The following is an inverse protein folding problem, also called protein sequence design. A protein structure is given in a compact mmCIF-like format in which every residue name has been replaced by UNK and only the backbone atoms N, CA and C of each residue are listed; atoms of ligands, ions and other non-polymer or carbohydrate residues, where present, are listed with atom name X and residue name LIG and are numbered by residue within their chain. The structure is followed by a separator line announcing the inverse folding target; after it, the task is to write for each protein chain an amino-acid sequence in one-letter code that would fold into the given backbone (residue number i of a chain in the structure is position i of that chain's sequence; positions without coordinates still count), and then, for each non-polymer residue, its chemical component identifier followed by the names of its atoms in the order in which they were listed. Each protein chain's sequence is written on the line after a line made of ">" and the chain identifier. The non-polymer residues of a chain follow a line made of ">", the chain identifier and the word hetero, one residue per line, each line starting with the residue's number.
data_IF_389497127467
#
_entry.id   IF_389497127467
#
_cell.length_a   1.000
_cell.length_b   1.000
_cell.length_c   1.000
_cell.angle_alpha   90.00
_cell.angle_beta   90.00
_cell.angle_gamma   90.00
#
_symmetry.space_group_name_H-M   'P 1'
#
loop_
_entity.id
_entity.type
_entity.pdbx_description
1 polymer ?
#
# COMPACT_ATOMS: atom_id res chain seq x y z
N UNK A 1 35.48 50.82 33.43
CA UNK A 1 35.16 49.89 32.85
C UNK A 1 33.91 50.01 32.38
N UNK A 2 33.57 50.35 31.24
CA UNK A 2 32.00 49.84 30.29
C UNK A 2 31.76 48.41 30.00
N UNK A 3 30.74 48.40 30.96
CA UNK A 3 30.29 46.86 31.09
C UNK A 3 29.52 47.13 29.14
N UNK A 4 29.45 46.75 28.03
CA UNK A 4 29.24 46.47 26.80
C UNK A 4 28.01 45.65 27.70
N UNK A 5 26.59 46.59 27.57
CA UNK A 5 24.98 45.95 27.01
C UNK A 5 25.18 45.05 26.15
N UNK A 6 25.26 43.40 26.38
CA UNK A 6 24.96 43.10 25.15
C UNK A 6 23.41 42.67 24.67
N UNK A 7 22.89 43.10 23.50
CA UNK A 7 21.98 43.41 23.21
C UNK A 7 21.14 42.30 23.37
N UNK A 8 19.61 41.67 24.14
CA UNK A 8 19.35 40.67 23.61
C UNK A 8 18.86 40.33 22.48
N UNK A 9 19.16 41.15 21.45
CA UNK A 9 18.69 41.34 20.00
C UNK A 9 19.51 40.21 19.25
N UNK A 10 21.36 40.62 20.04
CA UNK A 10 22.23 39.90 19.66
C UNK A 10 22.37 38.79 19.67
N UNK A 11 21.75 38.21 20.88
CA UNK A 11 22.08 37.18 22.26
C UNK A 11 20.93 35.65 21.61
N UNK A 12 19.90 36.49 21.24
CA UNK A 12 18.63 35.86 21.19
C UNK A 12 17.51 35.97 20.13
N UNK A 13 18.03 37.07 19.30
CA UNK A 13 17.23 37.19 17.96
C UNK A 13 17.93 36.95 16.98
N UNK A 14 19.71 37.11 16.87
CA UNK A 14 20.03 37.06 15.93
C UNK A 14 20.03 34.81 15.58
N UNK A 15 20.06 34.02 16.50
CA UNK A 15 20.19 32.89 16.27
C UNK A 15 18.64 32.47 16.02
N UNK A 16 17.93 33.06 16.40
CA UNK A 16 16.12 32.73 15.82
C UNK A 16 16.09 33.08 14.65
N UNK A 17 16.71 34.34 13.97
CA UNK A 17 16.54 34.72 12.25
C UNK A 17 17.03 33.47 11.96
N UNK A 18 18.14 33.38 12.28
CA UNK A 18 19.37 32.13 11.58
C UNK A 18 18.23 30.87 11.24
N UNK A 19 17.75 30.60 12.71
CA UNK A 19 16.72 29.25 12.64
C UNK A 19 15.78 29.07 11.44
N UNK A 20 14.98 30.27 11.28
CA UNK A 20 13.82 30.87 10.74
C UNK A 20 14.28 30.40 9.43
N UNK A 21 15.43 31.54 8.98
CA UNK A 21 15.69 31.00 7.38
C UNK A 21 16.42 30.03 7.16
N UNK A 22 17.08 28.89 7.74
CA UNK A 22 17.27 27.41 7.55
C UNK A 22 16.39 27.03 7.39
N UNK A 23 15.01 26.87 8.55
CA UNK A 23 14.14 26.34 8.15
C UNK A 23 13.06 26.37 7.00
N UNK A 24 12.98 28.08 6.50
CA UNK A 24 12.69 28.94 4.86
C UNK A 24 13.07 28.05 3.78
N UNK A 25 14.57 28.14 3.95
CA UNK A 25 14.93 27.56 2.89
C UNK A 25 14.90 26.10 2.55
N UNK A 26 15.28 25.44 3.55
CA UNK A 26 15.11 24.09 3.61
C UNK A 26 13.67 23.15 3.30
N UNK A 27 12.63 24.21 3.73
CA UNK A 27 11.12 23.89 3.36
C UNK A 27 11.33 24.18 1.83
N UNK A 28 11.37 25.49 1.15
CA UNK A 28 11.31 25.78 -0.16
C UNK A 28 11.61 24.70 -0.92
N UNK A 29 13.15 24.41 -0.63
CA UNK A 29 14.28 23.29 -1.77
C UNK A 29 12.98 22.11 -1.22
N UNK A 30 12.39 21.72 0.02
CA UNK A 30 12.04 19.89 -0.28
C UNK A 30 10.53 20.35 -1.02
N UNK A 31 9.77 21.48 -0.98
CA UNK A 31 8.56 21.85 -2.09
C UNK A 31 9.19 21.80 -2.97
N UNK A 32 10.40 22.49 -3.81
CA UNK A 32 10.82 22.46 -5.26
C UNK A 32 10.83 21.00 -5.16
N UNK A 33 11.87 20.02 -4.93
CA UNK A 33 12.07 18.97 -5.35
C UNK A 33 10.78 18.18 -5.01
N UNK A 34 10.06 18.19 -4.18
CA UNK A 34 8.37 17.22 -4.26
C UNK A 34 7.84 17.53 -5.45
N UNK A 35 7.44 18.62 -5.74
CA UNK A 35 7.32 19.36 -6.87
C UNK A 35 7.30 18.60 -8.71
N UNK A 36 8.31 18.45 -8.50
CA UNK A 36 9.54 17.88 -9.67
C UNK A 36 8.83 16.55 -9.44
N UNK A 37 9.27 15.66 -8.50
CA UNK A 37 9.50 14.69 -8.61
C UNK A 37 7.85 13.41 -8.15
N UNK A 38 7.03 14.35 -7.76
CA UNK A 38 5.64 13.46 -7.20
C UNK A 38 4.73 13.10 -8.94
N UNK A 39 4.99 13.88 -10.38
CA UNK A 39 4.21 13.53 -11.20
C UNK A 39 5.22 12.41 -11.64
N UNK A 40 6.16 11.74 -11.19
CA UNK A 40 7.29 10.99 -11.65
C UNK A 40 6.71 9.70 -11.01
N UNK A 41 6.75 9.79 -9.75
CA UNK A 41 6.03 8.84 -8.57
C UNK A 41 4.77 8.44 -9.10
N UNK A 42 3.59 8.73 -8.89
CA UNK A 42 2.72 8.85 -9.39
C UNK A 42 2.62 8.16 -10.89
N UNK A 43 3.35 8.41 -11.88
CA UNK A 43 3.13 7.62 -13.08
C UNK A 43 3.95 6.05 -13.10
N UNK A 44 5.08 6.09 -12.11
CA UNK A 44 5.55 4.81 -11.84
C UNK A 44 5.18 4.09 -10.99
N UNK A 45 4.07 4.54 -10.08
CA UNK A 45 3.05 3.73 -9.19
C UNK A 45 1.77 3.13 -10.08
N UNK A 46 1.37 4.23 -10.77
CA UNK A 46 0.30 3.68 -12.03
C UNK A 46 0.80 2.50 -12.47
N UNK A 47 1.83 2.70 -13.39
CA UNK A 47 2.59 1.74 -14.06
C UNK A 47 2.65 0.55 -13.38
N UNK A 48 3.30 0.54 -11.93
CA UNK A 48 3.37 -0.55 -11.41
C UNK A 48 2.32 -1.39 -10.75
N UNK A 49 1.19 -0.32 -10.32
CA UNK A 49 -0.23 -1.37 -10.69
C UNK A 49 -1.18 -2.28 -11.84
N UNK A 50 -0.67 -1.22 -13.03
CA UNK A 50 -1.00 -2.13 -14.08
C UNK A 50 -0.31 -3.37 -14.47
N UNK A 51 1.29 -3.23 -14.23
CA UNK A 51 1.68 -4.59 -14.42
C UNK A 51 1.43 -5.38 -13.51
N UNK A 52 0.90 -4.95 -12.15
CA UNK A 52 0.60 -5.67 -11.13
C UNK A 52 -0.80 -6.66 -11.32
N UNK A 53 -1.78 -6.05 -12.17
CA UNK A 53 -3.29 -6.41 -12.49
C UNK A 53 -3.00 -7.54 -13.01
N UNK A 54 -2.12 -7.33 -14.72
CA UNK A 54 -1.97 -8.08 -15.53
C UNK A 54 -1.13 -9.77 -14.62
N UNK A 55 -0.23 -9.20 -13.50
CA UNK A 55 0.43 -10.69 -13.28
C UNK A 55 -0.33 -11.46 -12.63
N UNK A 56 -1.47 -10.34 -11.57
CA UNK A 56 -2.15 -11.00 -10.59
C UNK A 56 -3.50 -11.99 -11.47
N UNK A 57 -4.12 -11.95 -12.48
CA UNK A 57 -4.88 -11.80 -13.34
C UNK A 57 -4.51 -12.17 -14.52
N UNK A 58 -3.79 -12.99 -15.04
CA UNK A 58 -3.12 -13.12 -16.52
C UNK A 58 -4.42 -13.44 -17.38
N UNK A 59 -5.20 -14.37 -16.85
CA UNK A 59 -6.66 -14.27 -18.17
C UNK A 59 -7.44 -13.31 -18.51
N UNK A 60 -7.06 -12.24 -18.18
CA UNK A 60 -7.78 -11.00 -18.62
C UNK A 60 -7.29 -10.63 -19.91
N UNK A 61 -8.11 -10.19 -20.41
CA UNK A 61 -7.55 -8.93 -22.11
C UNK A 61 -7.35 -7.36 -21.62
N UNK A 62 -8.31 -6.86 -20.83
CA UNK A 62 -8.22 -5.78 -20.67
C UNK A 62 -9.20 -5.53 -19.03
N UNK A 63 -8.87 -4.33 -18.53
CA UNK A 63 -9.35 -3.97 -17.33
C UNK A 63 -10.45 -2.54 -17.28
N UNK A 64 -11.77 -2.40 -16.99
CA UNK A 64 -12.50 -1.34 -16.77
C UNK A 64 -12.70 -1.17 -15.21
N UNK A 65 -12.15 0.30 -14.86
CA UNK A 65 -12.35 0.69 -13.03
C UNK A 65 -14.20 0.63 -12.87
N UNK A 66 -14.16 -0.06 -11.90
CA UNK A 66 -15.01 -0.23 -11.27
C UNK A 66 -15.59 1.09 -10.16
N UNK A 67 -16.41 2.08 -10.24
CA UNK A 67 -16.68 2.53 -9.09
C UNK A 67 -17.76 1.73 -8.34
N UNK A 68 -17.63 1.75 -7.20
CA UNK A 68 -18.82 1.18 -5.94
C UNK A 68 -18.67 1.96 -5.43
N UNK A 69 -20.01 2.38 -4.50
CA UNK A 69 -19.95 3.11 -3.38
C UNK A 69 -19.77 2.29 -2.37
N UNK A 70 -19.42 2.56 -1.07
CA UNK A 70 -19.05 1.74 0.37
C UNK A 70 -17.87 0.73 0.65
N UNK A 71 -17.20 0.82 -0.51
CA UNK A 71 -16.18 -0.15 -0.16
C UNK A 71 -15.15 -0.01 0.91
N UNK A 72 -14.64 -1.16 1.32
CA UNK A 72 -13.70 -1.13 2.72
C UNK A 72 -12.97 -0.13 2.36
N UNK A 73 -12.39 0.77 3.42
CA UNK A 73 -12.00 2.06 3.31
C UNK A 73 -10.30 1.51 2.67
N UNK A 74 -9.51 0.48 3.44
CA UNK A 74 -8.50 0.22 2.32
C UNK A 74 -8.54 -0.45 0.82
N UNK A 75 -9.59 -0.51 0.16
CA UNK A 75 -9.57 -0.44 -1.11
C UNK A 75 -9.90 0.57 -1.91
N UNK A 76 -9.04 0.57 -2.45
CA UNK A 76 -8.54 2.28 -3.48
C UNK A 76 -8.92 2.04 -4.84
N UNK A 77 -9.66 1.10 -5.35
CA UNK A 77 -9.49 0.83 -6.44
C UNK A 77 -9.79 -0.62 -6.89
N UNK A 78 -10.40 -0.47 -7.94
CA UNK A 78 -11.32 -1.75 -8.15
C UNK A 78 -11.46 -2.12 -9.96
N UNK A 79 -10.77 -3.05 -10.20
CA UNK A 79 -11.06 -3.19 -11.89
C UNK A 79 -11.45 -4.38 -12.12
N UNK A 80 -12.89 -4.35 -13.21
CA UNK A 80 -12.76 -5.69 -13.59
C UNK A 80 -12.59 -6.30 -14.92
N UNK A 81 -12.49 -7.57 -14.97
CA UNK A 81 -11.46 -8.15 -16.42
C UNK A 81 -12.48 -7.56 -18.20
N UNK A 82 -12.74 -7.14 -18.75
CA UNK A 82 -13.95 -7.10 -20.26
C UNK A 82 -13.84 -8.18 -20.45
N UNK A 83 -13.07 -9.03 -20.29
CA UNK A 83 -13.55 -10.74 -20.83
C UNK A 83 -14.33 -11.24 -19.36
N UNK A 84 -14.62 -11.05 -18.63
CA UNK A 84 -15.48 -11.48 -17.41
C UNK A 84 -14.52 -12.94 -16.45
N UNK A 85 -13.01 -12.55 -16.75
CA UNK A 85 -12.29 -13.29 -16.15
C UNK A 85 -12.11 -13.13 -14.31
N UNK A 86 -12.50 -11.86 -13.71
CA UNK A 86 -12.44 -11.63 -12.21
C UNK A 86 -12.56 -10.37 -12.35
N UNK A 87 -11.76 -9.91 -11.63
CA UNK A 87 -11.64 -8.93 -10.88
C UNK A 87 -10.47 -8.53 -9.89
N UNK A 88 -9.43 -7.09 -9.82
CA UNK A 88 -8.56 -6.83 -9.23
C UNK A 88 -8.64 -5.35 -8.31
N UNK A 89 -7.98 -5.56 -7.10
CA UNK A 89 -8.62 -4.81 -6.09
C UNK A 89 -6.98 -4.31 -5.50
N UNK A 90 -7.10 -3.34 -5.86
CA UNK A 90 -5.44 -2.53 -5.34
C UNK A 90 -5.94 -1.91 -4.08
N UNK A 91 -5.33 -2.83 -3.14
CA UNK A 91 -5.29 -2.40 -1.73
C UNK A 91 -4.85 -1.62 -0.63
N UNK A 92 -4.62 -1.07 0.38
CA UNK A 92 -3.71 0.11 1.11
C UNK A 92 -3.92 -0.09 2.47
N UNK A 93 -3.37 -1.42 3.36
CA UNK A 93 -3.92 -1.38 4.45
C UNK A 93 -2.63 -1.35 5.15
N UNK A 94 -2.79 -2.10 6.64
CA UNK A 94 -2.10 -1.87 7.47
C UNK A 94 -1.30 -2.72 7.74
N UNK A 95 -0.34 -2.49 7.92
CA UNK A 95 1.43 -3.40 8.48
C UNK A 95 1.85 -2.82 9.45
N UNK A 96 3.26 -4.05 9.51
CA UNK A 96 4.09 -3.31 10.99
C UNK A 96 4.59 -2.37 11.23
N UNK A 97 4.33 -1.64 10.05
CA UNK A 97 5.14 0.04 10.25
C UNK A 97 4.27 1.01 10.32
N UNK A 98 2.83 0.45 10.69
CA UNK A 98 1.80 1.09 10.72
C UNK A 98 -0.04 1.44 10.14
N UNK A 99 -0.37 2.14 9.71
CA UNK A 99 -1.49 2.63 9.02
C UNK A 99 -0.75 2.26 7.28
N UNK A 100 -1.87 1.96 6.57
CA UNK A 100 -1.14 2.25 5.03
C UNK A 100 -0.22 1.87 4.62
N UNK A 101 0.81 1.27 5.40
CA UNK A 101 1.89 0.80 4.99
C UNK A 101 2.38 -0.76 4.11
N UNK A 102 1.49 -1.18 3.73
CA UNK A 102 0.90 -2.30 3.08
C UNK A 102 0.17 -1.95 1.86
N UNK A 103 0.97 -1.87 0.46
CA UNK A 103 -0.21 -1.75 -0.38
C UNK A 103 0.03 -3.23 -1.52
N UNK A 104 -1.00 -3.61 -2.08
CA UNK A 104 -0.96 -4.66 -2.78
C UNK A 104 -1.94 -4.91 -3.66
N UNK A 105 -1.71 -6.03 -4.83
CA UNK A 105 -2.69 -6.35 -5.77
C UNK A 105 -3.22 -7.17 -5.57
N UNK A 106 -4.53 -7.62 -5.59
CA UNK A 106 -5.06 -9.03 -5.47
C UNK A 106 -6.16 -9.25 -6.57
N UNK A 107 -5.52 -10.62 -7.02
CA UNK A 107 -6.92 -10.81 -8.23
C UNK A 107 -8.14 -11.95 -7.61
N UNK A 108 -9.21 -11.51 -8.40
CA UNK A 108 -10.07 -12.77 -8.08
C UNK A 108 -10.47 -13.18 -8.78
N UNK A 109 -10.64 -14.49 -9.36
CA UNK A 109 -11.78 -14.53 -10.71
C UNK A 109 -13.64 -14.54 -10.38
N UNK A 110 -14.33 -15.12 -11.39
CA UNK A 110 -15.25 -15.06 -11.43
C UNK A 110 -16.10 -16.09 -10.38
N UNK A 111 -15.40 -16.91 -10.02
CA UNK A 111 -15.89 -17.76 -9.10
C UNK A 111 -15.93 -17.80 -7.68
N UNK A 112 -14.69 -16.57 -7.42
CA UNK A 112 -14.60 -16.34 -6.10
C UNK A 112 -13.15 -16.94 -5.13
N UNK A 113 -12.05 -17.07 -6.10
CA UNK A 113 -10.82 -17.75 -5.35
C UNK A 113 -9.71 -16.63 -6.36
N UNK A 114 -8.83 -16.48 -5.08
CA UNK A 114 -7.90 -15.67 -5.27
C UNK A 114 -6.97 -16.62 -6.90
N UNK A 115 -6.63 -15.67 -7.58
CA UNK A 115 -5.48 -16.11 -9.18
C UNK A 115 -4.23 -15.57 -8.53
N UNK A 116 -4.22 -14.44 -7.89
CA UNK A 116 -2.88 -14.06 -7.76
C UNK A 116 -2.65 -13.13 -6.50
N UNK A 117 -1.28 -12.75 -5.95
CA UNK A 117 -1.13 -11.54 -5.54
C UNK A 117 -0.13 -10.92 -5.45
N UNK A 118 0.00 -9.55 -5.50
CA UNK A 118 1.12 -8.56 -5.73
C UNK A 118 1.45 -7.90 -4.22
N UNK A 119 2.57 -8.00 -3.78
CA UNK A 119 2.86 -6.36 -3.01
C UNK A 119 3.61 -5.36 -3.69
N UNK A 120 3.42 -4.45 -3.97
CA UNK A 120 4.27 -3.31 -4.33
C UNK A 120 4.20 -2.72 -3.40
N UNK A 121 4.18 -2.20 -2.33
CA UNK A 121 4.92 -1.47 -1.03
C UNK A 121 4.52 -2.12 0.53
N UNK A 122 5.52 -2.18 0.97
CA UNK A 122 5.11 -2.81 3.04
C UNK A 122 6.26 -1.71 3.42
N UNK A 123 6.32 -1.43 4.74
CA UNK A 123 7.59 -0.77 5.77
C UNK A 123 7.71 -1.51 6.57
N UNK A 124 7.50 -3.39 6.63
CA UNK A 124 7.85 -4.25 7.72
C UNK A 124 9.16 -4.54 7.94
N UNK A 125 9.38 -5.00 8.67
CA UNK A 125 10.94 -5.39 9.45
C UNK A 125 11.53 -6.22 8.29
N UNK A 126 12.76 -5.45 7.83
CA UNK A 126 13.81 -6.40 7.10
C UNK A 126 14.08 -8.00 7.71
N UNK A 127 14.21 -8.94 6.77
CA UNK A 127 14.71 -9.88 7.26
C UNK A 127 13.48 -10.66 8.26
N UNK A 128 12.60 -10.01 8.72
CA UNK A 128 11.31 -10.54 9.54
C UNK A 128 9.88 -10.73 8.69
N UNK A 129 8.88 -9.33 8.54
CA UNK A 129 7.90 -9.26 8.38
C UNK A 129 8.22 -9.33 6.73
N UNK A 130 9.20 -8.27 6.49
CA UNK A 130 9.48 -8.33 4.44
C UNK A 130 9.32 -9.78 3.58
N UNK A 131 9.54 -10.93 4.82
CA UNK A 131 9.14 -11.87 3.89
C UNK A 131 7.95 -12.12 3.21
N UNK A 132 7.34 -11.66 3.61
CA UNK A 132 5.40 -11.60 3.28
C UNK A 132 5.72 -11.26 1.82
N UNK A 133 7.02 -10.35 1.13
CA UNK A 133 6.94 -10.39 -0.27
C UNK A 133 8.24 -12.03 -0.50
N UNK A 134 9.35 -11.83 -0.05
CA UNK A 134 10.56 -12.32 -0.51
C UNK A 134 10.14 -13.98 -0.49
N UNK A 135 9.08 -14.50 0.36
CA UNK A 135 9.53 -15.93 0.36
C UNK A 135 8.43 -16.24 -0.52
N UNK A 136 8.89 -16.64 -1.45
CA UNK A 136 7.81 -17.28 -2.54
C UNK A 136 6.78 -18.48 -2.28
N UNK A 137 7.27 -19.46 -0.87
CA UNK A 137 6.18 -20.27 -0.48
C UNK A 137 5.19 -19.67 0.23
N UNK A 138 5.39 -18.77 0.94
CA UNK A 138 4.42 -17.84 1.54
C UNK A 138 3.13 -17.02 0.83
N UNK A 139 3.32 -16.68 -0.20
CA UNK A 139 2.51 -16.05 -1.22
C UNK A 139 1.83 -17.28 -2.06
N UNK A 140 2.83 -18.31 -2.36
CA UNK A 140 2.03 -19.45 -3.01
C UNK A 140 1.06 -19.92 -2.54
N UNK A 141 0.89 -19.81 -1.41
CA UNK A 141 -0.60 -21.11 -0.87
C UNK A 141 -1.59 -20.28 -0.88
N UNK A 142 -1.86 -18.83 -1.54
CA UNK A 142 -3.20 -18.13 -1.91
C UNK A 142 -3.57 -18.47 -3.12
N UNK A 143 -3.43 -18.47 -4.52
CA UNK A 143 -3.53 -18.67 -5.37
C UNK A 143 -4.48 -20.49 -5.30
N UNK A 144 -5.94 -20.06 -5.97
CA UNK A 144 -6.84 -21.30 -5.90
C UNK A 144 -7.69 -21.28 -3.99
N UNK A 145 -7.62 -20.25 -3.39
CA UNK A 145 -8.06 -20.38 -2.42
C UNK A 145 -9.42 -19.01 -2.33
N UNK A 146 -10.05 -19.68 -1.50
CA UNK A 146 -11.21 -18.45 -1.61
C UNK A 146 -11.64 -17.59 0.20
N UNK A 147 -12.63 -16.30 -0.09
CA UNK A 147 -13.00 -16.16 1.46
C UNK A 147 -12.80 -17.21 2.87
N UNK A 148 -13.24 -18.33 2.82
CA UNK A 148 -13.65 -19.37 3.98
C UNK A 148 -11.86 -19.40 4.35
N UNK A 149 -10.76 -19.56 2.99
CA UNK A 149 -9.51 -20.02 3.70
C UNK A 149 -8.51 -18.71 4.68
N UNK A 150 -9.18 -17.63 4.31
CA UNK A 150 -8.63 -16.23 4.10
C UNK A 150 -9.16 -16.13 5.94
N UNK A 151 -10.57 -16.25 5.88
CA UNK A 151 -11.40 -15.83 7.30
C UNK A 151 -10.54 -15.97 8.53
N UNK A 152 -9.93 -17.10 8.70
CA UNK A 152 -8.92 -17.72 9.87
C UNK A 152 -7.31 -17.58 9.75
N UNK A 153 -6.65 -17.41 10.66
CA UNK A 153 -5.19 -17.41 10.43
C UNK A 153 -4.77 -18.32 10.83
N UNK A 154 -5.85 -19.69 11.25
CA UNK A 154 -4.81 -20.39 11.65
C UNK A 154 -4.84 -21.73 10.21
N UNK A 155 -5.71 -21.12 8.93
CA UNK A 155 -5.66 -21.92 7.62
C UNK A 155 -4.22 -21.42 6.99
N UNK A 156 -3.32 -20.36 7.45
CA UNK A 156 -2.46 -19.63 7.18
C UNK A 156 -1.58 -20.57 6.90
N UNK A 157 -0.18 -20.55 6.49
CA UNK A 157 1.60 -20.91 6.78
C UNK A 157 1.74 -19.47 6.82
N UNK A 158 1.88 -19.24 8.42
CA UNK A 158 2.47 -17.81 8.45
C UNK A 158 4.03 -17.87 9.17
N UNK A 159 4.42 -16.90 8.49
CA UNK A 159 6.17 -16.47 8.18
C UNK A 159 6.78 -16.62 9.79
N UNK A 160 7.21 -17.91 10.34
CA UNK A 160 8.06 -17.99 11.53
C UNK A 160 8.86 -16.70 12.26
N UNK A 161 8.49 -15.80 13.04
CA UNK A 161 8.63 -14.63 13.87
C UNK A 161 7.82 -13.03 12.95
N UNK A 162 7.28 -13.42 12.31
CA UNK A 162 6.48 -12.27 11.74
C UNK A 162 5.12 -13.08 11.69
N UNK A 163 3.81 -13.35 12.15
CA UNK A 163 3.18 -13.48 12.93
C UNK A 163 1.71 -12.62 12.54
N UNK A 164 2.84 -11.40 12.76
CA UNK A 164 1.64 -10.46 12.67
C UNK A 164 1.49 -9.60 11.18
N UNK A 165 2.46 -9.61 10.65
CA UNK A 165 3.16 -9.18 8.79
C UNK A 165 2.29 -10.41 8.44
N UNK A 166 1.81 -11.47 8.50
CA UNK A 166 1.15 -12.44 7.95
C UNK A 166 -0.29 -12.93 8.10
N UNK A 167 -0.79 -12.19 9.24
CA UNK A 167 -2.09 -11.51 9.62
C UNK A 167 -2.53 -10.43 9.21
N UNK A 168 -1.66 -9.13 8.96
CA UNK A 168 -1.87 -8.14 8.58
C UNK A 168 -1.52 -8.48 6.77
N UNK A 169 -1.83 -9.00 5.68
CA UNK A 169 -1.55 -9.75 5.02
C UNK A 169 -2.72 -10.38 4.74
N UNK A 170 -2.96 -11.35 5.33
CA UNK A 170 -4.85 -11.94 5.21
C UNK A 170 -5.66 -10.93 5.55
N UNK A 171 -5.43 -9.97 6.37
CA UNK A 171 -6.26 -9.18 6.75
C UNK A 171 -6.68 -8.33 5.25
N UNK A 172 -5.72 -8.22 4.57
CA UNK A 172 -6.17 -7.29 2.99
C UNK A 172 -6.62 -8.33 2.48
N UNK A 173 -6.50 -9.59 2.12
CA UNK A 173 -7.12 -10.37 1.65
C UNK A 173 -8.53 -10.24 1.41
N UNK A 174 -8.87 -10.49 3.27
CA UNK A 174 -10.19 -10.21 3.62
C UNK A 174 -10.49 -9.32 2.96
N UNK A 175 -10.52 -8.04 2.80
CA UNK A 175 -10.67 -6.88 2.23
C UNK A 175 -11.28 -6.65 0.73
N UNK A 176 -10.28 -7.71 0.08
CA UNK A 176 -10.74 -8.21 -1.50
C UNK A 176 -11.80 -9.00 -1.29
N UNK A 177 -12.22 -9.64 -0.53
CA UNK A 177 -13.44 -10.84 -0.49
C UNK A 177 -14.04 -10.03 -0.35
N UNK A 178 -14.76 -8.92 0.60
CA UNK A 178 -15.60 -8.13 0.97
C UNK A 178 -15.94 -7.03 0.38
N UNK A 179 -14.84 -6.67 -0.47
CA UNK A 179 -14.97 -5.52 -1.81
C UNK A 179 -15.31 -5.94 -2.61
N UNK A 180 -15.43 -7.65 -3.52
CA UNK A 180 -15.72 -8.57 -4.43
C UNK A 180 -16.89 -8.79 -4.10
N UNK A 181 -17.71 -9.23 -3.19
CA UNK A 181 -19.20 -9.67 -2.79
C UNK A 181 -20.02 -8.77 -2.89
N UNK A 182 -19.14 -7.22 -2.94
CA UNK A 182 -20.19 -5.87 -2.87
C UNK A 182 -20.46 -5.39 -4.47
N UNK A 183 -19.00 -6.09 -5.38
CA UNK A 183 -19.09 -5.72 -6.62
C UNK A 183 -19.94 -6.63 -7.84
N UNK A 184 -19.57 -7.91 -7.57
CA UNK A 184 -20.58 -9.18 -7.82
C UNK A 184 -21.96 -9.26 -7.65
N UNK A 185 -22.33 -8.18 -6.46
CA UNK A 185 -23.62 -8.14 -5.99
C UNK A 185 -24.53 -7.26 -6.79
N UNK A 186 -23.54 -6.07 -7.79
CA UNK A 186 -24.12 -4.73 -8.77
C UNK A 186 -24.00 -5.20 -9.73
N UNK A 187 -23.78 -6.33 -10.14
CA UNK A 187 -23.53 -6.70 -12.33
C UNK A 187 -24.73 -7.50 -12.14
#
# INVERSE_FOLDING_TARGET
>A
MTKAKSSVMTDFGAPIIVLVLICVIMSALLALTNGATAPIIEEAERKANEEARLEVLPDADSFLQVEQAGLPAAVKEVYQASNGAGYTFSITAEGYGGKNTLKMVVGIDAQGKITGTKVLAQSETPGLGAKIVTDAGFSAQFPGKDAAYVSDIKNIDTISGATRSSNFYRLALTYAFEAFDMVKGAA
#
